data_IF_770213414484
#
_entry.id   IF_770213414484
#
_cell.length_a   1.000
_cell.length_b   1.000
_cell.length_c   1.000
_cell.angle_alpha   90.00
_cell.angle_beta   90.00
_cell.angle_gamma   90.00
#
_symmetry.space_group_name_H-M   'P 1'
#
loop_
_entity.id
_entity.type
_entity.pdbx_description
1 polymer ?
#
# COMPACT_ATOMS: atom_id res chain seq x y z
N UNK A 1 35.47 10.16 -8.58
CA UNK A 1 34.56 9.16 -9.27
C UNK A 1 33.06 9.76 -9.40
N UNK A 2 32.83 10.16 -10.73
CA UNK A 2 31.58 11.41 -11.16
C UNK A 2 30.57 10.62 -11.26
N UNK A 3 29.26 11.21 -10.25
CA UNK A 3 28.07 10.44 -11.27
C UNK A 3 27.40 11.05 -12.35
N UNK A 4 26.81 9.82 -13.08
CA UNK A 4 26.47 10.34 -14.53
C UNK A 4 25.44 11.54 -14.30
N UNK A 5 24.89 12.21 -14.51
CA UNK A 5 23.58 13.53 -14.66
C UNK A 5 22.84 12.99 -15.76
N UNK A 6 21.63 12.95 -15.58
CA UNK A 6 20.69 12.60 -16.87
C UNK A 6 20.38 14.13 -17.03
N UNK A 7 20.49 14.59 -18.63
CA UNK A 7 20.13 15.78 -18.79
C UNK A 7 18.72 16.12 -18.58
N UNK A 8 17.95 16.24 -18.25
CA UNK A 8 16.49 16.85 -17.70
C UNK A 8 15.85 16.93 -17.23
N UNK A 9 16.71 18.01 -16.29
CA UNK A 9 17.17 18.45 -14.80
C UNK A 9 15.79 19.15 -14.34
N UNK A 10 14.93 19.12 -13.60
CA UNK A 10 14.22 19.41 -12.56
C UNK A 10 15.12 18.88 -11.76
N UNK A 11 15.45 20.27 -10.76
CA UNK A 11 15.95 20.14 -9.35
C UNK A 11 15.25 19.53 -8.78
N UNK A 12 15.60 18.35 -8.26
CA UNK A 12 14.09 17.59 -7.00
C UNK A 12 14.72 18.17 -5.57
N UNK A 13 13.68 19.40 -5.41
CA UNK A 13 13.71 19.79 -3.91
C UNK A 13 13.79 18.42 -2.96
N UNK A 14 15.01 18.42 -2.03
CA UNK A 14 14.43 17.45 -1.01
C UNK A 14 13.58 16.96 0.22
N UNK A 15 12.62 17.77 -0.07
CA UNK A 15 11.43 17.85 0.70
C UNK A 15 10.74 16.35 -0.28
N UNK A 16 10.94 15.69 0.16
CA UNK A 16 9.55 14.25 0.09
C UNK A 16 7.84 15.04 -0.70
N UNK A 17 8.34 14.91 -1.40
CA UNK A 17 7.16 15.10 -2.21
C UNK A 17 6.52 13.36 -2.40
N UNK A 18 5.43 13.08 -1.28
CA UNK A 18 4.95 12.05 -1.19
C UNK A 18 4.22 11.58 -2.84
N UNK A 19 4.32 11.03 -3.61
CA UNK A 19 4.12 10.58 -5.04
C UNK A 19 4.43 9.07 -5.15
N UNK A 20 4.49 8.35 -4.42
CA UNK A 20 4.06 6.79 -4.62
C UNK A 20 2.74 6.31 -4.14
N UNK A 21 1.74 5.92 -4.75
CA UNK A 21 0.72 4.67 -4.69
C UNK A 21 1.21 3.33 -4.24
N UNK A 22 0.53 2.56 -3.07
CA UNK A 22 1.05 1.43 -3.20
C UNK A 22 -0.41 0.90 -2.68
N UNK A 23 -0.31 -0.09 -3.96
CA UNK A 23 -1.46 -1.37 -3.87
C UNK A 23 -1.02 -2.72 -3.39
N UNK A 24 -1.76 -2.82 -1.76
CA UNK A 24 -1.45 -4.16 -1.77
C UNK A 24 -2.76 -5.61 -1.29
N UNK A 25 -2.61 -6.04 -2.40
CA UNK A 25 -3.64 -7.39 -2.56
C UNK A 25 -3.89 -8.11 -1.42
N UNK A 26 -4.61 -8.63 -0.69
CA UNK A 26 -4.54 -9.31 0.77
C UNK A 26 -5.36 -10.29 0.24
N UNK A 27 -4.80 -11.87 0.92
CA UNK A 27 -5.69 -12.96 0.62
C UNK A 27 -4.65 -13.90 1.96
N UNK A 28 -5.45 -14.04 3.19
CA UNK A 28 -4.81 -14.99 4.46
C UNK A 28 -3.52 -14.89 4.44
N UNK A 29 -3.12 -13.35 4.39
CA UNK A 29 -1.89 -12.60 5.45
C UNK A 29 -1.80 -11.92 6.69
N UNK A 30 -3.02 -13.05 7.48
CA UNK A 30 -2.91 -12.59 9.08
C UNK A 30 -1.45 -12.17 9.59
N UNK A 31 -0.51 -13.38 9.42
CA UNK A 31 0.80 -13.22 9.43
C UNK A 31 1.64 -12.02 9.48
N UNK A 32 1.78 -10.94 8.44
CA UNK A 32 2.25 -10.35 7.33
C UNK A 32 1.53 -9.22 7.40
N UNK A 33 0.54 -8.85 6.98
CA UNK A 33 -0.14 -7.94 6.99
C UNK A 33 0.00 -6.45 7.62
N UNK A 34 0.06 -6.74 9.06
CA UNK A 34 0.37 -5.76 10.58
C UNK A 34 2.20 -4.98 9.82
N UNK A 35 2.79 -6.11 9.65
CA UNK A 35 3.99 -5.53 9.63
C UNK A 35 4.56 -5.04 8.33
N UNK A 36 3.58 -5.49 7.09
CA UNK A 36 3.94 -5.00 5.60
C UNK A 36 3.26 -2.96 6.07
N UNK A 37 2.37 -2.94 6.48
CA UNK A 37 1.22 -1.77 6.67
C UNK A 37 2.55 -0.97 7.71
N UNK A 38 2.73 -1.08 8.57
CA UNK A 38 3.85 -0.73 9.80
C UNK A 38 5.51 -0.09 8.63
N UNK A 39 5.78 -1.19 7.73
CA UNK A 39 6.98 -0.82 7.13
C UNK A 39 6.45 0.04 5.58
N UNK A 40 5.45 -0.06 5.25
CA UNK A 40 4.89 1.37 3.70
C UNK A 40 4.77 2.46 4.50
N UNK A 41 3.90 2.26 5.77
CA UNK A 41 3.38 3.87 5.93
C UNK A 41 4.53 4.86 7.00
N UNK A 42 5.84 3.66 7.19
CA UNK A 42 7.12 4.99 7.85
C UNK A 42 7.71 5.34 6.28
N UNK A 43 7.33 5.45 5.54
CA UNK A 43 8.09 5.84 4.23
C UNK A 43 7.13 7.40 3.94
N UNK A 44 8.19 8.58 4.02
CA UNK A 44 7.54 9.71 3.32
C UNK A 44 7.43 9.75 2.17
N UNK A 45 7.90 8.97 1.20
CA UNK A 45 7.44 9.05 -0.55
C UNK A 45 5.98 8.78 -0.74
N UNK A 46 5.62 7.85 0.15
CA UNK A 46 3.86 7.03 0.16
C UNK A 46 2.80 8.08 0.81
N UNK A 47 2.15 8.48 -0.86
CA UNK A 47 1.23 9.47 -0.85
C UNK A 47 -0.35 8.51 -0.52
N UNK A 48 -0.44 7.40 -0.59
CA UNK A 48 -1.54 6.53 -0.99
C UNK A 48 -1.37 4.98 -0.68
N UNK A 49 -1.83 4.30 0.53
CA UNK A 49 -1.96 2.71 0.34
C UNK A 49 -3.45 2.54 0.20
N UNK A 50 -3.80 1.73 -0.86
CA UNK A 50 -4.55 1.14 -0.72
C UNK A 50 -5.15 -0.78 -0.66
N UNK A 51 -5.32 -1.19 0.42
CA UNK A 51 -5.35 -2.85 0.60
C UNK A 51 -6.71 -3.16 0.55
N UNK A 52 -6.42 -4.35 -0.58
CA UNK A 52 -7.50 -5.30 -1.08
C UNK A 52 -7.80 -6.35 -0.42
N UNK A 53 -8.34 -7.01 0.81
CA UNK A 53 -8.56 -8.16 0.92
C UNK A 53 -9.62 -8.73 0.15
N UNK A 54 -9.05 -9.78 -0.29
CA UNK A 54 -9.41 -10.53 -1.82
C UNK A 54 -10.54 -11.82 -1.20
N UNK A 55 -11.08 -11.27 -0.27
CA UNK A 55 -12.54 -12.69 0.52
C UNK A 55 -11.30 -13.62 1.33
N UNK A 56 -10.41 -12.78 2.66
CA UNK A 56 -9.62 -13.48 3.30
C UNK A 56 -10.56 -14.61 3.86
N UNK A 57 -9.81 -15.92 4.64
CA UNK A 57 -10.78 -16.50 5.50
C UNK A 57 -10.37 -17.01 6.59
N UNK A 58 -9.01 -16.76 7.05
CA UNK A 58 -8.40 -15.97 8.25
C UNK A 58 -8.52 -14.85 9.25
N UNK A 59 -7.86 -14.55 9.87
CA UNK A 59 -8.19 -12.83 10.54
C UNK A 59 -7.93 -11.89 10.14
N UNK A 60 -6.95 -11.89 8.30
CA UNK A 60 -6.27 -11.09 7.93
C UNK A 60 -7.58 -9.70 7.78
N UNK A 61 -8.23 -9.74 7.43
CA UNK A 61 -9.95 -8.73 7.61
C UNK A 61 -10.04 -8.04 9.18
N UNK A 62 -9.80 -8.68 9.83
CA UNK A 62 -10.26 -8.55 11.54
C UNK A 62 -8.69 -7.86 11.87
N UNK A 63 -7.48 -8.15 11.16
CA UNK A 63 -6.27 -7.11 11.54
C UNK A 63 -6.49 -5.97 10.62
N UNK A 64 -6.62 -5.95 10.10
CA UNK A 64 -6.80 -4.71 8.49
C UNK A 64 -8.19 -3.88 9.50
N UNK A 65 -8.72 -3.88 9.69
CA UNK A 65 -9.94 -3.54 10.65
C UNK A 65 -9.37 -2.33 12.10
N UNK A 66 -8.09 -3.01 12.32
CA UNK A 66 -7.29 -2.55 13.39
C UNK A 66 -7.05 -1.40 13.12
N UNK A 67 -6.58 -1.08 11.61
CA UNK A 67 -6.07 0.00 10.92
C UNK A 67 -6.72 1.10 11.06
N UNK A 68 -7.72 0.77 10.50
CA UNK A 68 -8.88 1.76 10.23
C UNK A 68 -8.84 3.19 10.72
N UNK A 69 -8.63 4.33 9.88
CA UNK A 69 -8.50 5.71 10.97
C UNK A 69 -7.15 6.13 11.35
N UNK A 70 -6.46 4.65 11.21
CA UNK A 70 -4.55 5.50 11.81
C UNK A 70 -3.79 6.27 11.09
N UNK A 71 -4.05 6.15 9.99
CA UNK A 71 -3.15 7.07 8.80
C UNK A 71 -4.00 7.34 8.12
N UNK A 72 -4.47 8.56 7.56
CA UNK A 72 -5.17 9.30 6.61
C UNK A 72 -4.91 8.65 5.06
N UNK A 73 -3.52 8.62 4.96
CA UNK A 73 -3.33 7.57 3.67
C UNK A 73 -3.86 6.31 3.31
N UNK A 74 -4.06 5.48 4.29
CA UNK A 74 -4.45 4.34 4.24
C UNK A 74 -6.44 4.09 3.67
N UNK A 75 -6.51 2.86 2.98
CA UNK A 75 -7.91 3.01 2.23
C UNK A 75 -8.19 1.47 1.75
N UNK A 76 -8.93 0.67 2.48
CA UNK A 76 -9.11 -0.68 3.13
C UNK A 76 -10.56 -1.10 1.83
N UNK A 77 -10.27 -1.78 1.37
CA UNK A 77 -11.47 -2.42 0.50
C UNK A 77 -11.26 -4.05 0.96
N UNK A 78 -12.48 -4.74 0.59
CA UNK A 78 -12.79 -5.95 0.96
C UNK A 78 -13.62 -6.74 -0.35
N UNK A 79 -13.24 -7.63 -0.86
CA UNK A 79 -14.32 -8.62 -1.92
C UNK A 79 -14.89 -9.64 -0.61
N UNK A 80 -16.26 -10.15 -0.52
CA UNK A 80 -17.10 -11.42 -0.25
C UNK A 80 -16.45 -12.73 -0.29
N UNK A 81 -15.77 -12.86 -1.39
CA UNK A 81 -14.85 -14.08 -1.73
C UNK A 81 -14.00 -13.90 -2.15
N UNK A 82 -13.11 -14.44 -2.68
CA UNK A 82 -11.46 -14.49 -3.69
C UNK A 82 -12.05 -14.27 -4.80
N UNK A 83 -11.35 -13.23 -5.77
CA UNK A 83 -11.97 -12.92 -7.25
C UNK A 83 -10.10 -12.79 -7.75
N UNK A 84 -9.48 -13.43 -7.06
CA UNK A 84 -7.78 -13.24 -7.42
C UNK A 84 -6.90 -12.15 -7.53
N UNK A 85 -5.42 -12.45 -7.61
CA UNK A 85 -5.06 -11.13 -7.35
C UNK A 85 -5.37 -9.56 -8.32
N UNK A 86 -5.48 -10.39 -9.37
CA UNK A 86 -5.63 -9.04 -10.68
C UNK A 86 -6.81 -8.65 -10.32
N UNK A 87 -7.94 -9.03 -10.29
CA UNK A 87 -9.66 -8.94 -9.40
C UNK A 87 -8.61 -7.71 -7.99
N UNK A 88 -8.20 -7.89 -7.49
CA UNK A 88 -7.71 -7.28 -6.40
C UNK A 88 -6.82 -5.78 -6.69
N UNK A 89 -5.93 -6.04 -7.33
CA UNK A 89 -5.07 -5.11 -8.21
C UNK A 89 -6.39 -4.56 -8.48
N UNK A 90 -6.90 -4.20 -9.93
CA UNK A 90 -8.06 -3.80 -10.74
C UNK A 90 -9.01 -2.63 -9.75
N UNK A 91 -9.19 -3.67 -8.54
CA UNK A 91 -10.35 -2.76 -7.71
C UNK A 91 -9.66 -1.61 -6.80
N UNK A 92 -8.47 -1.42 -6.70
CA UNK A 92 -7.77 -0.54 -5.95
C UNK A 92 -6.74 0.79 -7.05
N UNK A 93 -7.41 0.75 -8.00
CA UNK A 93 -6.98 1.59 -9.15
C UNK A 93 -8.33 2.16 -9.57
#
# INVERSE_FOLDING_TARGET
MMAHVWPGGAEMNPGSHACLAVIVPCYNEAGTIEEILRRILARPEVAEVVVVDDGSTDDSWQRLQTWSGRDPRLRLLRHPHNRGKGAAIQTAL
#
